data_IF_013564983874
#
_entry.id   IF_013564983874
#
_cell.length_a   1.000
_cell.length_b   1.000
_cell.length_c   1.000
_cell.angle_alpha   90.00
_cell.angle_beta   90.00
_cell.angle_gamma   90.00
#
_symmetry.space_group_name_H-M   'P 1'
#
loop_
_entity.id
_entity.type
_entity.pdbx_description
1 polymer ?
#
# COMPACT_ATOMS: atom_id res chain seq x y z
N UNK A 1 5.53 -36.95 6.31
CA UNK A 1 5.61 -35.82 5.50
C UNK A 1 4.71 -34.88 5.90
N UNK A 2 4.24 -33.89 6.00
CA UNK A 2 3.02 -33.50 6.34
C UNK A 2 2.79 -32.47 5.63
N UNK A 3 1.58 -32.84 4.48
CA UNK A 3 1.47 -32.02 3.46
C UNK A 3 0.28 -30.73 4.50
N UNK A 4 0.73 -29.42 4.43
CA UNK A 4 -0.08 -28.44 5.11
C UNK A 4 -0.96 -28.46 3.97
N UNK A 5 -2.07 -28.41 4.07
CA UNK A 5 -3.03 -28.38 3.21
C UNK A 5 -3.20 -26.20 3.24
N UNK A 6 -2.85 -25.53 2.35
CA UNK A 6 -2.86 -24.51 1.93
C UNK A 6 -4.53 -24.04 2.18
N UNK A 7 -5.13 -23.43 3.01
CA UNK A 7 -6.56 -22.65 3.13
C UNK A 7 -6.63 -22.05 2.27
N UNK A 8 -7.74 -22.71 1.15
CA UNK A 8 -8.24 -21.49 -0.02
C UNK A 8 -8.31 -20.13 0.40
N UNK A 9 -7.58 -19.14 0.29
CA UNK A 9 -7.76 -17.89 0.67
C UNK A 9 -9.04 -17.30 0.08
N UNK A 10 -9.70 -16.86 0.75
CA UNK A 10 -11.31 -16.06 0.96
C UNK A 10 -11.35 -14.81 -0.80
N UNK A 11 -12.87 -15.02 -1.26
CA UNK A 11 -12.06 -13.77 -2.20
C UNK A 11 -11.72 -11.87 -2.06
N UNK A 12 -11.80 -12.01 -0.81
CA UNK A 12 -11.54 -10.63 -0.09
C UNK A 12 -10.25 -10.83 0.18
N UNK A 13 -9.73 -12.01 1.32
CA UNK A 13 -8.66 -11.78 1.61
C UNK A 13 -7.54 -12.13 0.31
N UNK A 14 -7.67 -12.54 -0.97
CA UNK A 14 -7.17 -12.53 -1.90
C UNK A 14 -7.08 -10.97 -2.76
N UNK A 15 -8.06 -10.33 -2.72
CA UNK A 15 -8.30 -8.83 -2.88
C UNK A 15 -7.08 -8.30 -2.15
N UNK A 16 -7.21 -7.99 -0.72
CA UNK A 16 -6.01 -7.54 -0.06
C UNK A 16 -4.51 -8.08 -0.38
N UNK A 17 -4.37 -9.30 -0.70
CA UNK A 17 -2.98 -9.83 -0.72
C UNK A 17 -2.78 -9.09 -2.50
N UNK A 18 -3.49 -9.04 -3.22
CA UNK A 18 -3.05 -8.66 -4.27
C UNK A 18 -3.18 -7.24 -4.47
N UNK A 19 -3.77 -6.43 -3.61
CA UNK A 19 -3.26 -5.17 -3.55
C UNK A 19 -2.12 -4.62 -2.63
N UNK A 20 -1.32 -5.81 -2.14
CA UNK A 20 -0.67 -5.56 -0.88
C UNK A 20 0.90 -5.73 -2.28
N UNK A 21 0.75 -6.96 -3.02
CA UNK A 21 1.23 -7.57 -4.31
C UNK A 21 1.75 -5.78 -4.79
N UNK A 22 0.85 -5.82 -5.86
CA UNK A 22 1.20 -4.66 -6.30
C UNK A 22 1.50 -3.05 -6.49
N UNK A 23 1.32 -3.06 -4.73
CA UNK A 23 1.62 -1.89 -3.95
C UNK A 23 3.20 -2.20 -3.91
N UNK A 24 3.41 -3.32 -3.54
CA UNK A 24 5.24 -3.23 -3.59
C UNK A 24 5.78 -3.31 -4.88
N UNK A 25 5.37 -4.02 -5.70
CA UNK A 25 5.86 -3.57 -7.30
C UNK A 25 5.79 -1.89 -7.76
N UNK A 26 4.78 -1.23 -7.43
CA UNK A 26 5.03 -0.25 -7.96
C UNK A 26 5.89 0.85 -6.68
N UNK A 27 6.16 0.20 -5.92
CA UNK A 27 6.90 0.74 -5.22
C UNK A 27 8.63 0.78 -5.54
N UNK A 28 9.00 -0.68 -5.71
CA UNK A 28 9.98 -1.33 -6.49
C UNK A 28 9.98 -0.13 -7.69
N UNK A 29 9.49 -0.37 -8.85
CA UNK A 29 9.30 0.75 -9.97
C UNK A 29 9.56 2.02 -9.87
N UNK A 30 9.41 2.63 -8.55
CA UNK A 30 9.69 4.00 -8.04
C UNK A 30 10.70 4.14 -7.58
N UNK A 31 11.25 3.29 -6.88
CA UNK A 31 12.66 2.98 -6.13
C UNK A 31 14.13 3.19 -7.78
N UNK A 32 13.42 2.92 -8.50
CA UNK A 32 14.70 2.52 -9.85
C UNK A 32 14.65 3.90 -10.07
N UNK A 33 13.88 4.84 -9.78
CA UNK A 33 13.97 6.14 -10.43
C UNK A 33 14.43 7.66 -8.92
N UNK A 34 14.66 6.66 -8.04
CA UNK A 34 15.70 7.14 -6.74
C UNK A 34 14.39 7.87 -6.14
N UNK A 35 15.17 8.31 -5.16
CA UNK A 35 14.23 8.91 -3.47
C UNK A 35 13.15 9.97 -4.35
N UNK A 36 13.20 10.63 -5.07
CA UNK A 36 12.36 11.35 -6.37
C UNK A 36 10.95 10.52 -6.50
N UNK A 37 11.55 9.19 -7.17
CA UNK A 37 10.49 8.18 -7.60
C UNK A 37 9.78 7.82 -6.58
N UNK A 38 9.77 7.47 -5.37
CA UNK A 38 9.41 7.06 -4.14
C UNK A 38 8.51 7.99 -3.80
N UNK A 39 8.94 9.82 -3.59
CA UNK A 39 8.33 10.24 -2.89
C UNK A 39 6.25 10.43 -3.86
N UNK A 40 7.17 10.45 -5.43
CA UNK A 40 6.31 10.65 -6.25
C UNK A 40 5.17 9.22 -5.89
N UNK A 41 5.76 8.39 -5.83
CA UNK A 41 4.63 6.91 -5.79
C UNK A 41 3.58 6.76 -4.44
N UNK A 42 4.29 7.72 -3.09
CA UNK A 42 3.42 7.91 -2.01
C UNK A 42 2.65 8.74 -1.90
N UNK A 43 2.87 9.92 -3.02
CA UNK A 43 1.93 11.18 -3.50
C UNK A 43 1.02 10.50 -3.85
N UNK A 44 1.34 9.64 -5.01
CA UNK A 44 -0.44 8.67 -5.76
C UNK A 44 -0.88 8.40 -5.05
N UNK A 45 -0.22 7.38 -3.68
CA UNK A 45 -1.15 6.41 -3.30
C UNK A 45 -1.92 7.58 -2.17
N UNK A 46 -1.10 8.43 -1.75
CA UNK A 46 -2.12 9.65 -0.87
C UNK A 46 -2.88 10.55 -1.62
N UNK A 47 -3.05 10.93 -2.61
CA UNK A 47 -4.16 11.27 -3.56
C UNK A 47 -5.07 9.87 -4.00
N UNK A 48 -4.91 8.63 -4.13
CA UNK A 48 -5.69 7.72 -4.57
C UNK A 48 -7.00 7.59 -3.09
N UNK A 49 -5.92 7.86 -2.03
CA UNK A 49 -7.06 7.54 -1.12
C UNK A 49 -7.41 8.73 -0.97
N UNK A 50 -7.25 9.64 -1.18
CA UNK A 50 -7.77 11.41 -1.32
C UNK A 50 -9.24 10.99 -2.09
N UNK A 51 -9.29 10.49 -3.43
CA UNK A 51 -9.87 10.66 -4.12
C UNK A 51 -11.29 9.69 -4.10
N UNK A 52 -11.20 8.75 -3.13
CA UNK A 52 -12.14 7.59 -2.55
C UNK A 52 -12.95 7.74 -2.03
N UNK A 53 -13.31 9.21 -1.35
CA UNK A 53 -13.34 9.86 -0.67
C UNK A 53 -15.28 9.63 -0.43
N UNK A 54 -16.25 8.82 0.11
CA UNK A 54 -17.88 9.06 0.54
C UNK A 54 -17.52 9.02 1.71
N UNK A 55 -16.61 9.12 2.59
CA UNK A 55 -15.90 9.54 4.18
C UNK A 55 -14.72 9.90 4.45
N UNK A 56 -14.87 11.73 5.07
CA UNK A 56 -13.97 11.95 5.08
C UNK A 56 -13.36 11.39 6.82
N UNK A 57 -14.00 11.27 7.61
CA UNK A 57 -12.97 10.68 8.21
C UNK A 57 -11.99 9.15 8.20
N UNK A 58 -12.32 8.46 7.50
CA UNK A 58 -11.72 7.06 6.85
C UNK A 58 -10.56 7.49 5.64
N UNK A 59 -10.80 8.43 5.09
CA UNK A 59 -10.07 9.31 4.52
C UNK A 59 -8.89 10.14 5.10
N UNK A 60 -8.33 10.55 6.04
CA UNK A 60 -7.76 11.48 7.00
C UNK A 60 -7.02 9.85 7.52
N UNK A 61 -8.08 8.42 8.42
CA UNK A 61 -6.88 7.48 8.71
C UNK A 61 -6.22 6.97 7.85
N UNK A 62 -6.61 6.82 6.35
CA UNK A 62 -5.76 5.65 5.42
C UNK A 62 -4.68 6.87 4.95
N UNK A 63 -5.03 8.21 4.75
CA UNK A 63 -3.47 9.16 4.70
C UNK A 63 -2.57 9.13 5.89
N UNK A 64 -2.85 9.06 6.75
CA UNK A 64 -1.86 9.20 7.87
C UNK A 64 -1.02 7.74 8.50
N UNK A 65 -2.22 6.51 7.83
CA UNK A 65 -1.49 5.26 7.81
C UNK A 65 -0.34 5.05 6.64
N UNK A 66 -0.97 5.73 5.33
CA UNK A 66 -0.19 6.35 4.87
C UNK A 66 1.38 6.95 5.20
N UNK A 67 0.83 8.03 5.53
CA UNK A 67 2.06 8.77 6.27
C UNK A 67 3.15 8.58 7.64
N UNK A 68 2.66 7.22 8.25
CA UNK A 68 3.23 7.01 9.01
C UNK A 68 3.79 5.77 8.66
N UNK A 69 3.61 4.89 7.64
CA UNK A 69 4.66 4.31 6.78
C UNK A 69 5.23 4.26 6.14
N UNK A 70 5.15 5.69 5.68
CA UNK A 70 6.49 6.47 4.55
C UNK A 70 7.97 6.77 5.80
N UNK A 71 7.28 7.48 6.99
CA UNK A 71 8.10 7.71 7.92
C UNK A 71 8.36 6.80 8.73
N UNK A 72 7.87 5.51 8.94
CA UNK A 72 8.42 4.22 9.71
C UNK A 72 9.57 3.68 8.96
N UNK A 73 9.70 3.64 7.18
CA UNK A 73 10.77 3.24 6.37
C UNK A 73 11.81 4.16 6.15
N UNK A 74 11.35 5.70 6.00
CA UNK A 74 12.41 6.68 5.82
C UNK A 74 12.89 7.68 6.40
N UNK A 75 11.75 7.88 7.79
CA UNK A 75 12.24 8.48 9.20
C UNK A 75 13.38 7.97 9.96
N UNK A 76 14.66 8.22 9.36
CA UNK A 76 15.29 7.80 10.32
C UNK A 76 15.79 9.09 11.53
#
# INVERSE_FOLDING_TARGET
>A
MTQQHAQPMTQQQRRQYNRTVHRQQRLEAAAARGPAGIAAAWMDEARAAAKSWSDPEAAWADLATTLQHFCRRYGR
#
